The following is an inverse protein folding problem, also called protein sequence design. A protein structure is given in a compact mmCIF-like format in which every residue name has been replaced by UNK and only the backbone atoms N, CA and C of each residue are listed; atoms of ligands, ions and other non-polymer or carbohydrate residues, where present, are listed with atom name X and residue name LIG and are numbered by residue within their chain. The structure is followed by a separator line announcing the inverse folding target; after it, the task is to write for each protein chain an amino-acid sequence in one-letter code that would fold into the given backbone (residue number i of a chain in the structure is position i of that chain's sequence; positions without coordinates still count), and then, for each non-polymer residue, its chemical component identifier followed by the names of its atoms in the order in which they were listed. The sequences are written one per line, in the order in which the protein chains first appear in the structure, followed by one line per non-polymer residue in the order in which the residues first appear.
data_IF_742055438835
#
_entry.id   IF_742055438835
#
_cell.length_a   1.000
_cell.length_b   1.000
_cell.length_c   1.000
_cell.angle_alpha   90.00
_cell.angle_beta   90.00
_cell.angle_gamma   90.00
#
_symmetry.space_group_name_H-M   'P 1'
#
loop_
_entity.id
_entity.type
_entity.pdbx_description
1 polymer ?
#
# COMPACT_ATOMS: atom_id res chain seq x y z
N UNK A 1 36.32 58.70 -19.70
CA UNK A 1 36.96 57.34 -20.07
C UNK A 1 36.10 56.83 -18.48
N UNK A 2 35.32 55.93 -18.77
CA UNK A 2 34.36 55.71 -17.46
C UNK A 2 34.77 54.38 -16.73
N UNK A 3 35.41 54.08 -15.64
CA UNK A 3 35.86 52.80 -15.06
C UNK A 3 34.17 52.11 -14.49
N UNK A 4 33.69 51.49 -14.85
CA UNK A 4 32.72 50.47 -14.22
C UNK A 4 32.62 49.78 -13.48
N UNK A 5 32.47 50.13 -11.87
CA UNK A 5 32.34 49.53 -10.37
C UNK A 5 31.13 48.09 -10.82
N UNK A 6 32.20 47.20 -11.23
CA UNK A 6 30.73 46.33 -11.02
C UNK A 6 30.30 45.56 -9.56
N UNK A 7 29.48 45.93 -9.19
CA UNK A 7 28.91 45.63 -7.57
C UNK A 7 28.43 43.88 -7.87
N UNK A 8 29.24 43.43 -6.85
CA UNK A 8 28.69 41.84 -6.88
C UNK A 8 27.68 42.11 -6.04
N UNK A 9 26.27 41.26 -6.35
CA UNK A 9 25.65 41.44 -5.80
C UNK A 9 26.16 40.05 -5.13
N UNK A 10 26.27 39.60 -4.18
CA UNK A 10 25.96 38.23 -3.44
C UNK A 10 25.06 38.16 -2.99
N UNK A 11 23.50 37.53 -4.11
CA UNK A 11 22.74 37.21 -3.83
C UNK A 11 22.90 35.99 -2.92
N UNK A 12 22.45 36.58 -1.36
CA UNK A 12 22.40 35.46 -0.34
C UNK A 12 21.32 34.13 -0.99
N UNK A 13 21.87 33.17 -1.45
CA UNK A 13 20.85 32.40 -1.77
C UNK A 13 20.00 32.03 -0.03
N UNK A 14 18.84 32.10 -0.76
CA UNK A 14 18.30 31.80 1.06
C UNK A 14 18.35 30.10 0.89
N UNK A 15 18.91 30.35 1.74
CA UNK A 15 19.09 28.66 2.40
C UNK A 15 17.77 28.20 2.41
N UNK A 16 17.78 27.10 2.41
CA UNK A 16 16.28 26.34 1.90
C UNK A 16 16.17 25.96 3.71
N UNK A 17 15.72 26.24 4.38
CA UNK A 17 15.13 26.24 5.63
C UNK A 17 14.64 25.01 5.70
N UNK A 18 15.67 23.54 6.16
CA UNK A 18 15.27 22.55 6.45
C UNK A 18 13.94 22.77 7.33
N UNK A 19 12.94 22.91 7.24
CA UNK A 19 11.44 23.13 8.02
C UNK A 19 12.04 21.72 8.97
N UNK A 20 11.87 22.25 10.24
CA UNK A 20 12.25 21.00 11.40
C UNK A 20 11.38 19.78 10.87
N UNK A 21 11.35 18.77 11.23
CA UNK A 21 10.15 17.73 10.87
C UNK A 21 9.17 18.00 12.16
N UNK A 22 8.13 17.98 11.95
CA UNK A 22 6.90 18.76 12.56
C UNK A 22 6.54 17.29 13.71
N UNK A 23 6.93 17.59 15.15
CA UNK A 23 6.68 16.42 16.14
C UNK A 23 5.21 16.61 16.78
N UNK A 24 5.01 15.57 17.46
CA UNK A 24 3.90 15.23 18.04
C UNK A 24 4.35 15.90 20.01
N UNK A 25 5.43 15.33 19.93
CA UNK A 25 5.90 15.95 21.24
C UNK A 25 5.59 17.56 21.96
N UNK A 26 4.76 16.99 23.68
CA UNK A 26 4.51 18.50 23.83
C UNK A 26 2.52 18.25 23.22
N UNK A 27 2.54 17.63 22.65
CA UNK A 27 0.71 17.40 21.86
C UNK A 27 -0.29 17.74 22.70
N UNK A 28 -0.88 18.01 23.59
CA UNK A 28 -2.14 17.05 24.61
C UNK A 28 -2.75 16.28 23.96
N UNK A 29 -3.67 15.69 25.04
CA UNK A 29 -4.11 14.72 24.37
C UNK A 29 -5.85 14.73 25.16
N UNK A 30 -6.77 14.31 24.20
CA UNK A 30 -8.09 14.63 24.53
C UNK A 30 -8.52 12.93 24.93
N UNK A 31 -9.66 12.99 25.92
CA UNK A 31 -10.29 11.60 26.28
C UNK A 31 -10.49 10.62 25.03
N UNK A 32 -10.79 11.07 23.87
CA UNK A 32 -10.99 10.16 22.78
C UNK A 32 -9.87 9.44 22.39
N UNK A 33 -9.07 10.76 22.32
CA UNK A 33 -7.00 9.76 22.17
C UNK A 33 -6.78 9.34 22.56
N UNK A 34 -7.26 9.25 24.20
CA UNK A 34 -5.93 8.78 25.50
C UNK A 34 -6.26 7.10 25.30
N UNK A 35 -7.27 6.72 24.82
CA UNK A 35 -7.43 4.51 24.83
C UNK A 35 -6.60 4.14 24.12
N UNK A 36 -6.22 4.23 22.71
CA UNK A 36 -5.13 4.08 22.11
C UNK A 36 -3.85 4.07 22.40
N UNK A 37 -3.47 5.08 22.63
CA UNK A 37 -2.15 6.18 22.88
C UNK A 37 -1.88 5.18 24.08
N UNK A 38 -2.53 5.15 25.28
CA UNK A 38 -2.31 4.26 26.28
C UNK A 38 -1.57 2.76 26.30
N UNK A 39 -2.48 2.05 25.02
CA UNK A 39 -1.63 0.96 24.78
C UNK A 39 -0.49 0.80 24.38
N UNK A 40 -0.50 1.95 23.63
CA UNK A 40 1.51 2.25 22.70
C UNK A 40 2.43 2.54 23.90
N UNK A 41 2.12 3.24 24.79
CA UNK A 41 3.01 3.45 26.51
C UNK A 41 3.14 1.81 26.95
N UNK A 42 2.05 1.35 27.20
CA UNK A 42 2.21 -0.04 27.85
C UNK A 42 2.96 -1.23 27.34
N UNK A 43 2.83 -0.45 26.11
CA UNK A 43 3.87 -1.83 25.19
C UNK A 43 5.29 -1.55 25.00
N UNK A 44 5.41 -0.08 25.86
CA UNK A 44 6.57 0.15 25.26
C UNK A 44 6.86 0.66 23.77
N UNK A 45 6.35 1.42 23.10
CA UNK A 45 6.09 2.40 21.95
C UNK A 45 6.02 3.83 22.35
N UNK A 46 6.75 4.44 21.13
CA UNK A 46 6.86 5.65 21.37
C UNK A 46 6.36 6.59 19.91
N UNK A 47 5.73 7.66 20.29
CA UNK A 47 5.31 8.20 19.02
C UNK A 47 6.97 9.07 18.81
N UNK A 48 6.98 9.19 17.46
CA UNK A 48 8.13 9.94 16.79
C UNK A 48 7.75 10.84 16.02
N UNK A 49 8.35 10.82 14.81
CA UNK A 49 8.25 12.62 13.85
C UNK A 49 6.45 12.11 13.42
N UNK A 50 6.00 13.39 12.67
CA UNK A 50 5.29 13.00 11.78
C UNK A 50 5.58 13.33 10.87
N UNK A 51 5.20 12.40 9.84
CA UNK A 51 5.27 11.43 8.60
C UNK A 51 4.41 12.05 7.50
N UNK A 52 3.45 12.65 7.67
CA UNK A 52 2.43 13.98 6.98
C UNK A 52 1.59 14.08 7.86
N UNK A 53 1.50 15.19 7.37
CA UNK A 53 0.45 16.24 7.82
C UNK A 53 -0.74 16.64 7.07
N UNK A 54 -2.19 16.47 6.20
CA UNK A 54 -3.11 16.77 5.58
C UNK A 54 -4.30 17.64 6.53
N UNK A 55 -4.36 19.01 5.98
CA UNK A 55 -5.27 19.95 6.56
C UNK A 55 -6.71 19.50 5.96
N UNK A 56 -7.73 18.79 6.97
CA UNK A 56 -8.67 18.59 6.63
C UNK A 56 -10.03 19.63 6.43
N UNK A 57 -9.96 20.32 7.51
CA UNK A 57 -10.45 22.10 7.46
C UNK A 57 -9.66 23.27 8.52
N UNK A 58 -9.60 24.19 8.24
CA UNK A 58 -9.66 25.13 9.13
C UNK A 58 -9.21 24.60 10.70
N UNK A 59 -8.08 24.42 10.99
CA UNK A 59 -7.43 24.14 12.42
C UNK A 59 -7.55 22.71 12.52
N UNK A 60 -8.28 21.82 11.85
CA UNK A 60 -7.92 20.55 12.01
C UNK A 60 -7.33 19.63 10.64
N UNK A 61 -6.35 18.69 11.21
CA UNK A 61 -4.99 17.85 10.27
C UNK A 61 -5.53 16.27 10.78
N UNK A 62 -5.49 15.99 9.41
CA UNK A 62 -5.25 14.39 9.67
C UNK A 62 -3.82 13.74 9.66
N UNK A 63 -2.88 13.16 10.39
CA UNK A 63 -1.72 12.92 10.49
C UNK A 63 -1.50 11.55 10.84
N UNK A 64 -0.05 11.24 9.75
CA UNK A 64 0.29 10.11 10.12
C UNK A 64 1.71 10.10 10.93
N UNK A 65 2.23 9.21 11.90
CA UNK A 65 3.07 9.55 13.15
C UNK A 65 3.76 8.60 12.89
N UNK A 66 4.69 8.98 13.07
CA UNK A 66 5.51 7.87 13.31
C UNK A 66 5.89 6.84 14.85
N UNK A 67 5.16 5.20 14.75
CA UNK A 67 5.36 4.55 16.21
C UNK A 67 6.91 3.81 16.17
N UNK A 68 7.46 3.69 16.74
CA UNK A 68 8.67 3.32 17.54
C UNK A 68 8.29 2.16 18.31
N UNK A 69 8.79 0.92 17.88
CA UNK A 69 8.35 -0.37 18.64
C UNK A 69 9.35 -0.99 18.79
N UNK A 70 10.57 -1.35 19.72
CA UNK A 70 11.30 -2.02 19.17
C UNK A 70 12.75 -1.63 18.17
N UNK A 71 12.71 -2.51 17.21
CA UNK A 71 13.78 -1.93 15.67
C UNK A 71 12.69 -1.16 14.94
N UNK A 72 11.24 -1.59 14.97
CA UNK A 72 10.26 -1.65 14.06
C UNK A 72 10.27 -0.28 13.97
N UNK A 73 9.59 0.11 12.91
CA UNK A 73 9.26 1.61 12.70
C UNK A 73 7.69 1.68 12.02
N UNK A 74 6.34 2.27 12.87
CA UNK A 74 4.89 1.97 12.11
C UNK A 74 4.61 2.89 11.69
N UNK A 75 3.11 3.07 10.71
CA UNK A 75 2.81 4.61 10.45
C UNK A 75 1.22 4.27 11.68
N UNK A 76 0.76 5.19 12.32
CA UNK A 76 -0.35 5.61 13.03
C UNK A 76 -1.41 6.67 12.81
N UNK A 77 -2.23 6.31 12.29
CA UNK A 77 -3.45 7.78 11.52
C UNK A 77 -3.42 8.62 12.97
N UNK A 78 -3.77 9.93 12.91
CA UNK A 78 -4.32 10.53 13.94
C UNK A 78 -4.80 11.72 13.72
N UNK A 79 -5.69 12.72 14.58
CA UNK A 79 -6.22 13.66 14.40
C UNK A 79 -5.93 14.43 15.64
N UNK A 80 -5.18 15.81 14.87
CA UNK A 80 -5.18 16.53 15.97
C UNK A 80 -6.10 18.17 14.98
N UNK A 81 -6.58 18.89 16.39
CA UNK A 81 -7.28 19.96 16.27
C UNK A 81 -7.28 21.10 17.23
N UNK A 82 -6.88 22.36 16.52
CA UNK A 82 -7.10 23.31 17.46
C UNK A 82 -8.66 23.83 17.61
N UNK A 83 -9.16 23.92 18.72
CA UNK A 83 -10.86 24.45 19.58
C UNK A 83 -11.07 25.89 19.40
N UNK A 84 -9.78 27.03 19.14
CA UNK A 84 -10.04 27.92 18.88
C UNK A 84 -8.34 28.38 18.08
N UNK A 85 -8.34 29.83 17.35
CA UNK A 85 -7.24 30.24 16.88
C UNK A 85 -6.27 30.52 18.10
N UNK A 86 -6.19 30.79 19.14
CA UNK A 86 -5.36 31.18 20.30
C UNK A 86 -4.97 30.05 21.21
N UNK A 87 -5.75 28.39 21.03
CA UNK A 87 -5.03 27.19 21.25
C UNK A 87 -3.89 26.50 20.76
N UNK A 88 -3.52 25.82 21.37
CA UNK A 88 -2.53 24.56 20.90
C UNK A 88 -3.10 23.70 20.08
N UNK A 89 -2.85 22.99 19.37
CA UNK A 89 -3.15 21.88 18.49
C UNK A 89 -3.21 21.07 20.13
N UNK A 90 -4.31 20.09 20.17
CA UNK A 90 -4.46 18.89 21.04
C UNK A 90 -4.64 17.31 19.91
N UNK A 91 -4.54 16.50 20.70
CA UNK A 91 -4.80 15.18 20.22
C UNK A 91 -6.08 14.85 19.91
N UNK A 92 -7.37 14.92 19.09
CA UNK A 92 -8.79 14.94 19.42
C UNK A 92 -9.01 13.14 18.96
N UNK A 93 -8.39 12.63 18.46
CA UNK A 93 -8.50 11.73 17.92
C UNK A 93 -7.87 10.64 17.55
N UNK A 94 -7.34 9.14 18.36
CA UNK A 94 -6.59 8.35 17.90
C UNK A 94 -7.38 6.69 17.63
N UNK A 95 -6.14 6.08 16.88
CA UNK A 95 -6.94 4.25 16.75
C UNK A 95 -7.53 3.35 17.56
N UNK A 96 -8.35 3.28 17.98
CA UNK A 96 -9.40 2.28 19.30
C UNK A 96 -8.02 1.22 19.55
N UNK A 97 -7.70 0.81 20.44
CA UNK A 97 -6.68 0.28 21.15
C UNK A 97 -7.28 -1.48 21.03
N UNK A 98 -8.24 -2.23 20.30
CA UNK A 98 -7.92 -3.22 19.11
C UNK A 98 -6.63 -3.21 18.20
N UNK A 99 -7.01 -2.15 17.51
CA UNK A 99 -6.23 -1.64 16.19
C UNK A 99 -4.57 -1.75 16.83
N UNK A 100 -3.97 -0.73 17.90
CA UNK A 100 -2.76 -0.21 18.37
C UNK A 100 -2.38 -1.86 18.77
N UNK A 101 -3.30 -2.68 19.47
CA UNK A 101 -2.65 -4.26 20.06
C UNK A 101 -2.17 -4.63 18.67
N UNK A 102 -3.29 -4.60 17.54
CA UNK A 102 -2.65 -5.52 16.13
C UNK A 102 -2.00 -5.25 15.73
N UNK A 103 -1.78 -3.84 15.24
CA UNK A 103 -0.44 -3.30 14.73
C UNK A 103 0.32 -3.80 15.25
N UNK A 104 0.66 -3.26 16.69
CA UNK A 104 2.14 -3.40 17.13
C UNK A 104 2.77 -5.50 16.87
N UNK A 105 0.97 -6.39 17.43
CA UNK A 105 1.57 -7.71 17.84
C UNK A 105 1.48 -7.53 16.04
N UNK A 106 1.96 -7.10 14.76
CA UNK A 106 1.61 -7.53 13.83
C UNK A 106 3.24 -7.03 12.85
N UNK A 107 3.22 -6.32 13.59
CA UNK A 107 4.78 -5.78 13.29
C UNK A 107 5.98 -6.62 14.20
N UNK A 108 5.43 -7.45 14.95
CA UNK A 108 6.85 -8.28 16.26
C UNK A 108 6.84 -9.16 15.60
N UNK A 109 5.45 -10.21 15.02
CA UNK A 109 4.92 -11.40 14.43
C UNK A 109 5.85 -11.56 12.85
N UNK A 110 5.39 -12.57 12.88
CA UNK A 110 5.30 -13.33 11.07
C UNK A 110 4.58 -13.33 10.23
N UNK A 111 3.87 -12.91 10.68
CA UNK A 111 2.41 -12.36 10.00
C UNK A 111 2.59 -11.77 8.77
N UNK A 112 3.04 -11.02 8.55
CA UNK A 112 3.35 -10.26 6.98
C UNK A 112 3.83 -10.90 5.80
N UNK A 113 3.76 -10.80 4.59
CA UNK A 113 4.37 -11.37 3.34
C UNK A 113 5.92 -11.15 3.73
N UNK A 114 6.94 -11.67 3.28
CA UNK A 114 8.50 -11.83 3.83
C UNK A 114 9.08 -11.19 2.54
N UNK A 115 8.58 -10.24 1.56
CA UNK A 115 9.04 -10.18 0.28
C UNK A 115 9.58 -8.40 1.23
N UNK A 116 10.81 -8.36 0.06
CA UNK A 116 11.35 -6.84 0.08
C UNK A 116 10.82 -6.08 -0.41
N UNK A 117 10.19 -4.99 0.02
CA UNK A 117 9.16 -3.82 -0.58
C UNK A 117 10.66 -2.87 -1.54
N UNK A 118 10.48 -1.93 -2.18
CA UNK A 118 11.19 -1.21 -3.08
C UNK A 118 11.40 -0.03 -2.06
N UNK A 119 10.40 0.50 -0.99
CA UNK A 119 10.76 1.36 0.07
C UNK A 119 10.18 1.43 1.11
N UNK A 120 11.01 1.80 2.40
CA UNK A 120 10.30 1.50 3.78
C UNK A 120 9.24 2.47 4.08
N UNK A 121 8.32 1.71 4.50
CA UNK A 121 6.83 2.22 4.68
C UNK A 121 6.77 3.43 5.53
N UNK A 122 7.55 3.51 6.35
CA UNK A 122 7.82 4.83 7.06
C UNK A 122 7.94 6.16 6.12
N UNK A 123 8.82 6.05 5.08
CA UNK A 123 9.35 6.54 4.16
C UNK A 123 8.72 6.80 2.93
N UNK A 124 7.42 6.06 2.65
CA UNK A 124 6.46 6.73 1.46
C UNK A 124 6.18 7.96 1.42
N UNK A 125 6.30 8.70 0.52
CA UNK A 125 5.69 10.38 -0.09
C UNK A 125 3.97 9.77 -0.23
N UNK A 126 3.14 10.22 0.59
CA UNK A 126 1.86 9.94 -0.07
C UNK A 126 0.49 10.84 1.32
N UNK A 127 -0.52 11.30 0.63
CA UNK A 127 -1.97 11.13 1.82
C UNK A 127 -1.71 9.98 2.63
N UNK A 128 -2.06 10.87 3.91
CA UNK A 128 -2.67 9.46 5.02
C UNK A 128 -3.35 8.79 4.47
N UNK A 129 -3.53 7.28 4.26
CA UNK A 129 -4.59 6.15 3.63
C UNK A 129 -4.57 5.44 4.91
N UNK A 130 -5.67 5.12 4.60
CA UNK A 130 -6.37 4.14 5.94
C UNK A 130 -5.79 2.74 6.06
N UNK A 131 -5.25 2.34 7.14
CA UNK A 131 -4.25 1.09 7.24
C UNK A 131 -5.60 -0.16 8.10
N UNK A 132 -5.36 -1.05 7.02
CA UNK A 132 -6.21 -2.16 7.52
C UNK A 132 -5.21 -2.65 7.29
N UNK A 133 -5.72 -4.07 8.95
CA UNK A 133 -5.19 -5.21 8.87
C UNK A 133 -6.23 -6.61 8.84
N UNK A 134 -5.78 -7.22 7.86
CA UNK A 134 -6.64 -8.21 7.49
C UNK A 134 -6.06 -9.69 8.31
N UNK A 135 -6.86 -10.32 8.75
CA UNK A 135 -6.27 -11.77 9.24
C UNK A 135 -7.44 -12.68 8.61
N UNK A 136 -7.33 -13.90 8.37
CA UNK A 136 -8.29 -15.45 7.99
C UNK A 136 -9.65 -14.92 9.09
N UNK A 137 -9.45 -14.54 10.14
CA UNK A 137 -10.48 -14.50 11.17
C UNK A 137 -11.57 -12.74 11.00
N UNK A 138 -10.48 -12.09 10.45
CA UNK A 138 -11.38 -10.51 11.12
C UNK A 138 -10.21 -9.79 10.18
N UNK A 139 -11.10 -8.60 9.99
CA UNK A 139 -10.60 -7.17 9.82
C UNK A 139 -10.74 -6.12 11.06
N UNK A 140 -9.47 -5.42 11.09
CA UNK A 140 -9.26 -4.83 11.97
C UNK A 140 -8.71 -3.03 11.45
N UNK A 141 -9.17 -2.01 11.73
CA UNK A 141 -9.49 -0.74 11.46
C UNK A 141 -8.99 0.25 12.47
N UNK A 142 -8.62 1.50 12.10
CA UNK A 142 -8.53 2.83 12.90
C UNK A 142 -9.65 2.64 13.92
N UNK A 143 -11.04 2.63 12.92
CA UNK A 143 -11.58 2.65 14.14
C UNK A 143 -12.59 1.81 14.72
N UNK A 144 -12.21 0.41 14.57
CA UNK A 144 -12.83 -1.03 15.61
C UNK A 144 -12.12 -2.10 14.07
N UNK A 145 -13.27 -3.67 15.02
CA UNK A 145 -13.19 -4.28 14.15
C UNK A 145 -14.07 -4.83 13.31
N UNK A 146 -14.29 -5.76 12.32
CA UNK A 146 -15.15 -6.04 11.11
C UNK A 146 -14.65 -7.61 10.87
N UNK A 147 -15.64 -7.96 10.83
CA UNK A 147 -16.41 -9.24 10.15
C UNK A 147 -15.94 -9.17 8.81
N UNK A 148 -15.42 -9.88 7.76
CA UNK A 148 -15.17 -10.26 6.36
C UNK A 148 -16.75 -9.41 5.34
N UNK A 149 -17.48 -10.55 6.02
CA UNK A 149 -19.11 -10.18 5.20
C UNK A 149 -20.10 -9.11 5.86
N UNK A 150 -19.27 -8.03 6.19
CA UNK A 150 -19.64 -6.89 7.95
C UNK A 150 -20.12 -5.91 6.60
N UNK A 151 -21.19 -5.05 7.11
CA UNK A 151 -21.03 -3.72 6.65
C UNK A 151 -20.84 -2.68 7.58
N UNK A 152 -19.87 -3.22 8.64
CA UNK A 152 -18.84 -2.33 9.48
C UNK A 152 -17.58 -1.68 8.57
N UNK A 153 -17.29 -2.52 8.15
CA UNK A 153 -16.12 -2.52 7.23
C UNK A 153 -16.38 -1.34 5.68
N UNK A 154 -17.46 -0.97 5.48
CA UNK A 154 -17.75 -0.07 4.21
C UNK A 154 -17.85 1.40 5.37
N UNK A 155 -18.52 1.05 6.61
CA UNK A 155 -18.98 2.49 7.41
C UNK A 155 -17.53 2.93 7.74
N UNK A 156 -16.81 1.65 8.23
CA UNK A 156 -15.31 2.76 8.88
C UNK A 156 -14.54 3.04 7.44
N UNK A 157 -14.78 2.43 6.06
CA UNK A 157 -13.90 3.40 5.25
C UNK A 157 -14.59 4.51 4.65
N UNK A 158 -15.68 4.46 4.94
CA UNK A 158 -17.21 6.12 4.67
C UNK A 158 -16.55 6.91 5.74
N UNK A 159 -16.26 6.43 7.16
CA UNK A 159 -16.16 7.27 8.40
C UNK A 159 -14.20 8.09 8.21
N UNK A 160 -13.41 7.16 7.46
CA UNK A 160 -12.37 7.50 7.16
C UNK A 160 -11.91 8.32 5.96
N UNK A 161 -12.92 8.76 4.75
CA UNK A 161 -13.05 9.49 3.68
C UNK A 161 -13.79 10.98 4.44
N UNK A 162 -15.23 10.73 5.58
CA UNK A 162 -15.05 11.96 5.55
C UNK A 162 -14.00 12.72 7.05
N UNK A 163 -13.40 11.70 7.60
CA UNK A 163 -12.28 12.46 8.16
C UNK A 163 -10.98 12.63 7.41
N UNK A 164 -10.70 12.21 6.52
CA UNK A 164 -10.01 12.63 5.27
C UNK A 164 -9.97 13.60 4.35
N UNK A 165 -11.22 13.75 3.69
CA UNK A 165 -11.56 14.72 2.63
C UNK A 165 -12.37 15.25 2.17
N UNK A 166 -12.61 16.29 3.36
CA UNK A 166 -13.75 17.32 3.73
C UNK A 166 -13.45 18.09 2.57
N UNK A 167 -12.37 18.69 1.95
CA UNK A 167 -12.28 19.36 0.90
C UNK A 167 -11.88 19.41 0.20
N UNK A 168 -11.18 18.23 -0.61
CA UNK A 168 -10.77 18.22 -1.64
C UNK A 168 -10.77 16.51 -1.65
N UNK A 169 -11.55 16.10 -2.33
CA UNK A 169 -11.70 15.16 -3.38
C UNK A 169 -10.69 14.34 -3.80
N UNK A 170 -9.40 14.33 -3.13
CA UNK A 170 -8.26 13.68 -3.25
C UNK A 170 -7.89 12.03 -3.37
N UNK A 171 -6.94 11.68 -3.95
CA UNK A 171 -6.81 10.08 -3.54
C UNK A 171 -6.25 9.84 -2.59
N UNK A 172 -6.78 9.49 -1.23
CA UNK A 172 -6.65 8.42 -0.45
C UNK A 172 -5.88 7.47 -1.03
N UNK A 173 -5.19 6.81 -0.24
CA UNK A 173 -5.10 4.97 -0.35
C UNK A 173 -5.65 4.54 0.96
N UNK A 174 -5.15 2.61 0.52
CA UNK A 174 -5.29 1.77 1.96
C UNK A 174 -3.93 1.66 2.18
N UNK A 175 -3.46 1.47 2.79
CA UNK A 175 -2.35 0.50 3.50
C UNK A 175 -2.62 -0.57 3.72
N UNK A 176 -2.73 -1.89 3.27
CA UNK A 176 -3.30 -3.38 3.67
C UNK A 176 -1.66 -3.99 4.38
N UNK A 177 -2.34 -4.14 5.55
CA UNK A 177 -1.37 -5.41 6.89
C UNK A 177 -2.13 -6.52 6.54
N UNK A 178 -1.50 -7.73 5.54
CA UNK A 178 -2.18 -9.05 5.21
C UNK A 178 -1.96 -9.82 6.11
N UNK A 179 -2.10 -11.04 6.54
CA UNK A 179 -1.51 -12.24 7.37
C UNK A 179 -1.08 -13.07 5.99
N UNK A 180 0.05 -13.62 5.52
CA UNK A 180 0.83 -13.79 4.80
C UNK A 180 -0.24 -15.88 4.24
N UNK A 181 -0.93 -15.86 5.05
CA UNK A 181 -1.53 -17.16 5.15
C UNK A 181 -3.19 -17.00 4.78
N UNK A 182 -3.65 -15.80 4.72
CA UNK A 182 -5.18 -15.33 4.35
C UNK A 182 -5.07 -16.27 3.19
N UNK A 183 -6.35 -16.16 2.16
CA UNK A 183 -6.78 -16.32 0.81
C UNK A 183 -6.94 -15.03 0.21
N UNK A 184 -6.31 -15.11 -1.18
CA UNK A 184 -6.37 -14.07 -1.92
C UNK A 184 -7.41 -13.32 -2.41
N UNK A 185 -8.64 -14.40 -2.48
CA UNK A 185 -10.15 -13.40 -2.80
C UNK A 185 -10.45 -12.93 -1.55
N UNK A 186 -10.10 -13.15 -0.26
CA UNK A 186 -10.45 -12.14 0.85
C UNK A 186 -9.83 -10.58 0.50
N UNK A 187 -8.54 -10.47 -0.44
CA UNK A 187 -7.95 -9.57 -0.67
C UNK A 187 -8.83 -8.94 -1.74
N UNK A 188 -9.65 -9.39 -2.81
CA UNK A 188 -10.42 -9.21 -4.00
C UNK A 188 -11.73 -8.79 -2.99
N UNK A 189 -12.21 -9.25 -1.65
CA UNK A 189 -13.07 -8.43 -1.22
C UNK A 189 -13.32 -7.28 -0.79
N UNK A 190 -11.81 -6.99 -0.18
CA UNK A 190 -11.22 -5.71 0.46
C UNK A 190 -11.14 -4.69 -0.48
N UNK A 191 -10.36 -5.05 -1.63
CA UNK A 191 -10.35 -4.49 -2.67
C UNK A 191 -11.69 -3.61 -3.29
N UNK A 192 -12.30 -4.80 -3.92
CA UNK A 192 -13.60 -4.47 -4.12
C UNK A 192 -14.77 -3.52 -3.16
N UNK A 193 -14.55 -3.25 -1.73
CA UNK A 193 -14.94 -2.52 -0.44
C UNK A 193 -14.55 -1.24 -0.79
N UNK A 194 -12.72 -0.96 -0.83
CA UNK A 194 -12.02 0.21 -1.21
C UNK A 194 -12.45 0.85 -2.41
N UNK A 195 -12.58 -0.03 -3.39
CA UNK A 195 -12.84 0.96 -4.87
C UNK A 195 -14.12 1.31 -4.44
N UNK A 196 -15.42 0.89 -4.04
CA UNK A 196 -16.48 1.40 -4.60
C UNK A 196 -16.54 2.50 -2.78
N UNK A 197 -16.12 2.96 -2.24
CA UNK A 197 -15.62 4.41 -2.15
C UNK A 197 -14.24 5.26 -2.26
N UNK A 198 -14.04 5.18 -3.49
CA UNK A 198 -13.37 5.79 -4.30
C UNK A 198 -11.59 5.81 -3.98
N UNK A 199 -10.78 4.67 -3.28
CA UNK A 199 -9.65 4.55 -2.38
C UNK A 199 -9.01 3.72 -3.71
N UNK A 200 -8.25 4.17 -4.56
CA UNK A 200 -8.19 2.87 -5.62
C UNK A 200 -6.47 2.97 -5.04
N UNK A 201 -5.32 3.73 -4.64
CA UNK A 201 -3.88 3.15 -4.62
C UNK A 201 -4.03 2.65 -3.53
N UNK A 202 -2.69 1.90 -3.48
CA UNK A 202 -3.15 0.35 -2.42
C UNK A 202 -1.64 0.49 -2.34
N UNK A 203 -1.21 0.86 -1.02
CA UNK A 203 0.03 -0.14 -0.29
C UNK A 203 0.08 -1.54 0.02
N UNK A 204 1.05 -2.45 -0.18
CA UNK A 204 0.85 -3.75 0.29
C UNK A 204 2.03 -3.53 1.52
N UNK A 205 1.37 -3.37 2.46
CA UNK A 205 2.79 -3.75 3.46
C UNK A 205 3.37 -4.99 3.80
N UNK A 206 4.97 -4.87 3.55
CA UNK A 206 5.67 -6.59 3.82
C UNK A 206 6.48 -6.48 5.06
N UNK A 207 7.68 -7.24 5.33
CA UNK A 207 8.28 -7.63 5.93
C UNK A 207 9.02 -7.82 5.78
N UNK A 208 10.83 -7.40 5.48
CA UNK A 208 11.39 -7.90 5.95
C UNK A 208 12.43 -8.15 7.48
N UNK A 209 13.81 -9.00 7.21
CA UNK A 209 14.40 -9.50 8.51
C UNK A 209 14.13 -8.24 9.55
N UNK A 210 14.62 -7.03 8.90
CA UNK A 210 14.63 -5.65 9.96
C UNK A 210 13.16 -4.73 9.86
N UNK A 211 12.49 -4.53 8.97
CA UNK A 211 11.96 -3.57 8.36
C UNK A 211 10.28 -3.71 7.81
N UNK A 212 9.52 -2.66 7.81
CA UNK A 212 8.41 -2.55 7.09
C UNK A 212 8.63 -2.36 6.41
N UNK A 213 8.04 -2.29 4.99
CA UNK A 213 7.97 -1.86 3.33
C UNK A 213 6.72 -1.83 2.90
N UNK A 214 6.55 -1.08 1.91
CA UNK A 214 5.63 -0.92 1.22
C UNK A 214 5.50 -0.90 -0.35
N UNK A 215 4.85 -1.76 -0.54
CA UNK A 215 4.83 -1.99 -2.40
C UNK A 215 3.65 -1.15 -2.67
N UNK A 216 3.95 -0.20 -3.85
CA UNK A 216 2.95 1.01 -3.97
C UNK A 216 1.93 0.06 -5.44
N UNK A 217 1.02 -0.47 -5.49
CA UNK A 217 0.24 -0.45 -6.87
C UNK A 217 -0.85 0.13 -6.55
N UNK A 218 -2.07 -0.66 -7.55
CA UNK A 218 -3.53 0.04 -7.79
C UNK A 218 -4.29 -0.78 -7.69
N UNK A 219 -5.80 -0.27 -7.81
CA UNK A 219 -6.95 -1.23 -8.11
C UNK A 219 -6.97 -1.03 -9.46
N UNK A 220 -7.41 -2.41 -10.24
CA UNK A 220 -7.89 -2.14 -11.65
C UNK A 220 -9.05 -1.97 -11.71
N UNK A 221 -9.35 -0.61 -11.52
CA UNK A 221 -10.62 -0.03 -11.96
C UNK A 221 -10.96 1.00 -13.00
N UNK A 222 -11.61 0.32 -14.09
CA UNK A 222 -11.51 0.55 -15.60
C UNK A 222 -13.16 1.94 -15.24
N UNK A 223 -13.34 3.23 -15.95
CA UNK A 223 -14.33 3.71 -16.07
C UNK A 223 -15.31 3.00 -16.82
N UNK A 224 -16.66 2.99 -16.75
CA UNK A 224 -17.26 2.42 -17.82
C UNK A 224 -17.38 2.21 -19.15
N UNK A 225 -16.34 3.12 -19.71
CA UNK A 225 -15.65 2.79 -21.10
C UNK A 225 -15.04 1.73 -21.37
N UNK A 226 -14.71 1.00 -20.55
CA UNK A 226 -13.49 0.37 -21.02
C UNK A 226 -12.16 0.79 -20.23
N UNK A 227 -10.70 0.22 -20.81
CA UNK A 227 -9.41 0.44 -20.64
C UNK A 227 -9.25 1.94 -21.38
N UNK A 228 -8.51 2.75 -20.75
CA UNK A 228 -8.30 4.56 -21.59
C UNK A 228 -7.42 3.98 -22.94
N UNK A 229 -7.73 4.09 -24.11
CA UNK A 229 -7.24 3.87 -25.36
C UNK A 229 -5.77 3.68 -25.11
N UNK A 230 -5.35 4.71 -24.50
CA UNK A 230 -3.60 4.91 -24.23
C UNK A 230 -3.01 3.44 -23.49
N UNK A 231 -3.96 2.95 -22.09
CA UNK A 231 -3.38 1.59 -21.58
C UNK A 231 -3.73 0.44 -22.46
N UNK A 232 -2.63 -0.20 -22.64
CA UNK A 232 -2.71 -1.94 -23.29
C UNK A 232 -2.07 -2.42 -21.41
N UNK A 233 -2.92 -3.25 -21.35
CA UNK A 233 -3.25 -4.24 -20.69
C UNK A 233 -2.29 -5.77 -20.47
N UNK A 234 -1.34 -6.31 -20.04
CA UNK A 234 -1.13 -7.37 -19.68
C UNK A 234 -2.02 -8.43 -18.47
N UNK A 235 -2.36 -9.20 -19.02
CA UNK A 235 -2.88 -9.99 -17.38
C UNK A 235 -2.05 -11.54 -17.12
N UNK A 236 -1.86 -11.15 -15.88
CA UNK A 236 -0.94 -12.46 -15.38
C UNK A 236 -2.15 -13.31 -14.66
N UNK A 237 -2.52 -14.43 -15.44
CA UNK A 237 -3.52 -15.40 -14.41
C UNK A 237 -2.78 -16.28 -13.47
N UNK A 238 -2.20 -16.08 -12.13
CA UNK A 238 -1.58 -16.86 -11.46
C UNK A 238 -2.41 -18.18 -10.84
N UNK A 239 -1.83 -19.31 -10.52
CA UNK A 239 -2.05 -20.80 -10.11
C UNK A 239 -1.46 -21.67 -9.36
N UNK A 240 -1.92 -22.11 -8.34
CA UNK A 240 -0.81 -22.93 -7.36
C UNK A 240 0.02 -23.80 -8.34
N UNK A 241 1.55 -24.03 -8.14
CA UNK A 241 1.59 -24.89 -9.03
C UNK A 241 3.21 -25.84 -7.83
N UNK A 242 2.83 -27.23 -7.46
CA UNK A 242 3.32 -27.96 -7.18
C UNK A 242 3.72 -26.98 -5.42
N UNK A 243 4.43 -27.31 -4.48
CA UNK A 243 4.98 -27.26 -3.30
C UNK A 243 4.78 -25.62 -2.96
N UNK A 244 6.03 -24.62 -4.25
CA UNK A 244 6.34 -23.46 -3.60
C UNK A 244 6.41 -23.04 -4.97
N UNK A 245 6.19 -23.54 -6.28
CA UNK A 245 5.77 -22.94 -7.38
C UNK A 245 4.33 -22.33 -7.57
N UNK A 246 4.53 -21.37 -9.23
CA UNK A 246 3.49 -20.82 -9.41
C UNK A 246 3.60 -20.80 -11.16
N UNK A 247 2.11 -21.01 -11.63
CA UNK A 247 2.16 -21.44 -12.77
C UNK A 247 1.22 -20.09 -13.21
N UNK A 248 1.53 -19.99 -14.36
CA UNK A 248 1.27 -18.47 -14.91
C UNK A 248 0.47 -18.78 -16.23
N UNK A 249 -0.76 -18.30 -16.26
CA UNK A 249 -1.54 -17.80 -17.90
C UNK A 249 -1.18 -16.34 -17.80
N UNK A 250 -0.55 -16.26 -19.09
CA UNK A 250 -0.43 -15.20 -19.98
C UNK A 250 -1.80 -14.55 -20.91
N UNK A 251 -1.90 -13.26 -20.73
CA UNK A 251 -3.00 -12.15 -21.91
C UNK A 251 -2.16 -10.88 -22.36
N UNK A 252 -1.70 -10.82 -23.56
CA UNK A 252 -1.30 -9.53 -24.22
C UNK A 252 -2.76 -9.08 -24.50
N UNK A 253 -2.87 -8.26 -24.66
CA UNK A 253 -4.26 -7.03 -24.55
C UNK A 253 -5.26 -7.99 -24.72
N UNK A 254 -5.68 -8.40 -26.13
CA UNK A 254 -6.95 -9.21 -26.54
C UNK A 254 -6.30 -10.67 -27.11
N UNK A 255 -4.96 -11.04 -27.11
CA UNK A 255 -4.38 -12.19 -27.32
C UNK A 255 -4.13 -12.91 -25.74
N UNK A 256 -4.41 -14.33 -25.68
CA UNK A 256 -3.80 -15.16 -24.76
C UNK A 256 -2.21 -15.95 -25.66
N UNK A 257 -1.67 -15.85 -24.97
CA UNK A 257 -0.53 -16.80 -25.48
C UNK A 257 -0.55 -18.15 -24.62
N UNK A 258 0.01 -18.81 -25.45
CA UNK A 258 -0.23 -20.64 -25.48
C UNK A 258 0.52 -20.86 -25.04
N UNK A 259 0.91 -22.30 -23.87
CA UNK A 259 1.72 -23.02 -23.31
C UNK A 259 3.20 -22.64 -23.79
N UNK A 260 4.25 -22.35 -23.75
CA UNK A 260 5.74 -22.23 -24.47
C UNK A 260 6.42 -23.33 -23.81
N UNK A 261 5.74 -25.07 -24.09
CA UNK A 261 6.42 -26.03 -24.32
C UNK A 261 7.02 -26.34 -22.84
N UNK A 262 6.76 -25.62 -21.42
CA UNK A 262 7.24 -26.21 -20.37
C UNK A 262 6.84 -27.92 -19.87
N UNK A 263 7.63 -28.80 -19.96
CA UNK A 263 7.35 -30.34 -19.29
C UNK A 263 6.61 -30.37 -18.02
N UNK A 264 5.47 -30.53 -17.26
CA UNK A 264 5.55 -31.03 -16.36
C UNK A 264 4.18 -29.56 -15.87
N UNK A 265 4.04 -28.39 -16.27
CA UNK A 265 3.17 -27.20 -15.88
C UNK A 265 1.98 -27.90 -16.59
N UNK A 266 0.49 -27.28 -15.45
CA UNK A 266 -0.34 -27.52 -15.86
C UNK A 266 -1.19 -27.01 -17.50
N UNK A 267 -1.64 -28.15 -17.89
CA UNK A 267 -2.54 -27.61 -19.31
C UNK A 267 -3.23 -26.14 -19.24
N UNK A 268 -3.22 -25.12 -20.68
CA UNK A 268 -3.60 -24.15 -20.68
C UNK A 268 -2.64 -22.78 -19.87
N UNK A 269 -1.48 -23.31 -19.04
CA UNK A 269 -0.31 -22.16 -18.54
C UNK A 269 -0.10 -21.74 -19.64
N UNK A 270 0.81 -20.88 -19.64
CA UNK A 270 1.92 -20.48 -20.28
C UNK A 270 3.68 -20.80 -19.79
N UNK A 271 3.35 -21.05 -18.76
CA UNK A 271 4.76 -21.45 -18.11
C UNK A 271 4.39 -21.91 -16.45
N UNK A 272 5.24 -22.21 -15.81
CA UNK A 272 5.18 -22.41 -14.28
C UNK A 272 6.78 -22.12 -13.43
N UNK A 273 6.67 -21.36 -12.66
CA UNK A 273 8.16 -21.21 -11.98
C UNK A 273 8.41 -21.50 -10.54
N UNK A 274 9.25 -21.70 -10.07
CA UNK A 274 9.41 -21.79 -8.78
C UNK A 274 10.08 -20.81 -8.14
N UNK A 275 10.74 -20.02 -8.28
CA UNK A 275 11.40 -19.01 -8.08
C UNK A 275 11.75 -17.96 -8.74
N UNK A 276 12.14 -16.53 -8.74
CA UNK A 276 12.16 -15.35 -9.18
C UNK A 276 13.28 -15.76 -10.69
N UNK A 277 13.78 -16.22 -10.36
CA UNK A 277 14.95 -16.71 -11.78
C UNK A 277 14.17 -17.31 -12.80
N UNK A 278 13.38 -18.51 -12.70
CA UNK A 278 13.10 -19.42 -13.35
C UNK A 278 11.77 -18.46 -13.62
N UNK A 279 10.90 -17.34 -12.89
CA UNK A 279 9.84 -16.85 -13.33
C UNK A 279 10.62 -15.84 -14.49
N UNK A 280 11.72 -15.00 -13.86
CA UNK A 280 12.32 -14.01 -14.89
C UNK A 280 12.56 -14.63 -16.49
N UNK A 281 13.23 -15.63 -16.67
CA UNK A 281 13.21 -16.43 -18.16
C UNK A 281 12.06 -16.61 -18.40
N UNK A 282 10.99 -17.25 -17.99
CA UNK A 282 10.27 -17.64 -18.61
C UNK A 282 9.35 -16.57 -19.03
N UNK A 283 9.30 -15.73 -18.64
CA UNK A 283 8.13 -14.78 -18.90
C UNK A 283 8.94 -13.61 -19.52
N UNK A 284 10.33 -13.80 -19.69
CA UNK A 284 11.21 -12.92 -20.65
C UNK A 284 11.10 -13.69 -22.16
N UNK A 285 10.95 -14.98 -22.02
CA UNK A 285 10.98 -15.65 -23.30
C UNK A 285 9.20 -15.72 -23.72
N UNK A 286 8.38 -15.81 -22.90
CA UNK A 286 6.93 -15.44 -23.44
C UNK A 286 6.95 -13.89 -24.57
N UNK A 287 7.55 -13.25 -23.47
CA UNK A 287 7.89 -11.77 -24.09
C UNK A 287 8.17 -11.49 -25.44
N UNK A 288 9.36 -11.65 -25.43
CA UNK A 288 10.09 -12.01 -27.21
C UNK A 288 9.68 -12.74 -28.03
N UNK A 289 8.70 -14.19 -27.71
CA UNK A 289 7.82 -15.01 -28.44
C UNK A 289 6.84 -13.77 -29.29
N UNK A 290 6.15 -12.78 -27.74
CA UNK A 290 5.28 -12.62 -28.53
C UNK A 290 5.27 -11.18 -29.71
N UNK A 291 6.62 -10.36 -29.32
CA UNK A 291 7.53 -9.69 -30.01
C UNK A 291 6.23 -8.17 -29.73
N UNK A 292 5.86 -7.44 -30.90
CA UNK A 292 5.44 -6.16 -30.79
C UNK A 292 4.24 -5.87 -29.82
N UNK A 293 3.31 -6.84 -29.87
CA UNK A 293 2.15 -6.86 -28.73
C UNK A 293 3.10 -6.83 -27.63
N UNK A 294 3.49 -7.07 -26.79
CA UNK A 294 4.27 -7.38 -25.73
C UNK A 294 4.76 -6.13 -25.61
N UNK A 295 5.70 -5.20 -26.44
CA UNK A 295 6.52 -3.85 -26.21
C UNK A 295 5.18 -2.69 -26.13
N UNK A 296 4.27 -3.39 -26.63
CA UNK A 296 2.86 -2.01 -26.28
C UNK A 296 2.15 -2.30 -24.73
N UNK A 297 2.74 -2.67 -23.87
CA UNK A 297 1.86 -3.25 -22.99
C UNK A 297 2.57 -2.27 -21.50
N UNK A 298 1.66 -1.38 -21.31
CA UNK A 298 2.15 0.10 -20.33
C UNK A 298 1.88 -0.46 -19.18
N UNK A 299 0.58 -1.31 -18.44
CA UNK A 299 0.24 -2.03 -17.54
C UNK A 299 0.55 -3.49 -17.07
N UNK A 300 0.37 -3.63 -15.75
CA UNK A 300 -0.01 -5.10 -15.82
C UNK A 300 -0.32 -5.62 -14.71
N UNK A 301 -1.83 -6.33 -14.80
CA UNK A 301 -2.61 -7.06 -13.94
C UNK A 301 -2.40 -8.47 -13.52
N UNK A 302 -1.93 -8.65 -12.23
CA UNK A 302 -1.81 -9.84 -11.55
C UNK A 302 -2.69 -10.13 -10.69
N UNK A 303 -3.63 -11.39 -11.39
CA UNK A 303 -4.62 -12.15 -11.02
C UNK A 303 -4.71 -13.64 -10.73
N UNK A 304 -5.01 -13.53 -9.03
CA UNK A 304 -4.73 -14.61 -8.59
C UNK A 304 -6.30 -15.54 -8.72
N UNK A 305 -5.56 -16.90 -8.24
CA UNK A 305 -6.83 -17.57 -7.98
C UNK A 305 -7.24 -17.79 -6.55
N UNK A 306 -8.30 -18.37 -6.02
CA UNK A 306 -8.85 -18.50 -4.36
C UNK A 306 -8.05 -19.67 -4.03
N UNK A 307 -7.34 -20.40 -4.68
CA UNK A 307 -6.19 -20.99 -3.97
C UNK A 307 -4.93 -20.45 -3.54
N UNK A 308 -4.57 -19.35 -3.83
CA UNK A 308 -3.66 -18.80 -3.27
C UNK A 308 -3.06 -18.37 -2.19
N UNK A 309 -2.93 -18.25 -1.15
CA UNK A 309 -2.86 -17.14 0.01
C UNK A 309 -2.46 -16.00 -0.23
N UNK A 310 -1.86 -14.89 0.34
CA UNK A 310 -1.35 -13.95 0.15
C UNK A 310 -0.15 -13.56 -0.26
N UNK A 311 1.04 -14.69 0.78
CA UNK A 311 2.19 -14.67 0.60
C UNK A 311 2.57 -14.72 -0.77
N UNK A 312 1.51 -15.94 -1.49
CA UNK A 312 2.22 -16.48 -2.77
C UNK A 312 1.86 -15.12 -3.24
N UNK A 313 0.45 -14.43 -3.72
CA UNK A 313 0.21 -13.43 -5.01
C UNK A 313 0.98 -12.09 -4.38
N UNK A 314 1.86 -11.79 -3.23
CA UNK A 314 2.47 -10.92 -3.06
C UNK A 314 3.91 -11.50 -3.66
N UNK A 315 4.24 -11.98 -3.14
CA UNK A 315 5.89 -12.91 -4.01
C UNK A 315 5.24 -12.74 -5.91
N UNK A 316 4.48 -12.99 -6.36
CA UNK A 316 4.08 -12.92 -7.55
C UNK A 316 4.19 -11.39 -8.05
N UNK A 317 3.40 -11.08 -7.43
CA UNK A 317 3.50 -9.74 -7.50
C UNK A 317 5.16 -8.88 -7.67
N UNK A 318 6.28 -9.70 -6.76
CA UNK A 318 7.58 -9.04 -7.10
C UNK A 318 8.06 -9.19 -7.45
N UNK A 319 8.25 -10.65 -8.31
CA UNK A 319 8.54 -11.06 -9.73
C UNK A 319 8.00 -10.48 -10.39
N UNK A 320 6.93 -10.44 -10.74
CA UNK A 320 6.62 -9.44 -11.89
C UNK A 320 6.97 -8.12 -12.09
N UNK A 321 6.76 -7.16 -11.33
CA UNK A 321 7.41 -5.87 -11.68
C UNK A 321 9.05 -5.88 -11.50
N UNK A 322 9.40 -6.82 -10.94
CA UNK A 322 10.76 -7.28 -11.10
C UNK A 322 11.67 -7.99 -12.38
N UNK A 323 11.03 -8.70 -13.04
CA UNK A 323 11.18 -9.53 -14.04
C UNK A 323 10.93 -8.40 -15.42
N UNK A 324 10.06 -7.78 -15.22
CA UNK A 324 9.43 -6.60 -16.47
C UNK A 324 10.83 -5.12 -16.15
N UNK A 325 11.13 -5.17 -15.42
CA UNK A 325 11.95 -4.18 -14.68
C UNK A 325 10.92 -2.76 -14.81
N UNK A 326 9.69 -3.03 -14.09
CA UNK A 326 8.50 -1.81 -14.42
C UNK A 326 8.54 -1.05 -12.57
N UNK A 327 8.10 0.13 -12.59
CA UNK A 327 7.30 0.34 -11.72
C UNK A 327 6.09 -0.54 -10.68
N UNK A 328 6.22 -1.27 -9.90
CA UNK A 328 4.79 -1.65 -8.91
C UNK A 328 4.06 -0.51 -8.89
N UNK A 329 3.95 0.75 -9.36
CA UNK A 329 2.60 1.35 -9.61
C UNK A 329 2.01 0.77 -10.93
N UNK A 330 2.21 0.47 -12.04
CA UNK A 330 2.35 -0.27 -13.16
C UNK A 330 1.72 -1.36 -13.01
N UNK A 331 1.49 -2.31 -11.90
CA UNK A 331 0.94 -3.15 -11.90
C UNK A 331 -0.04 -3.02 -10.85
N UNK A 332 -1.23 -3.67 -11.14
CA UNK A 332 -2.21 -4.20 -10.40
C UNK A 332 -2.85 -5.39 -9.73
N UNK A 333 -3.08 -5.11 -8.80
CA UNK A 333 -3.60 -6.56 -8.38
C UNK A 333 -5.37 -6.76 -8.35
N UNK A 334 -5.38 -8.45 -8.90
CA UNK A 334 -6.78 -8.61 -9.20
C UNK A 334 -7.44 -10.10 -8.62
N UNK A 335 -8.32 -11.09 -8.66
CA UNK A 335 -8.75 -11.93 -8.57
C UNK A 335 -9.07 -12.87 -9.88
N UNK A 336 -9.05 -13.79 -9.92
CA UNK A 336 -9.99 -14.42 -11.23
C UNK A 336 -10.34 -16.04 -10.26
N UNK A 337 -11.77 -16.32 -10.83
CA UNK A 337 -12.66 -17.04 -10.40
C UNK A 337 -12.25 -18.36 -10.73
#
# INVERSE_FOLDING_TARGET
MGAMAMLLLMAAAPSSAHAQPWTLEGVPRGAQASEGLHVLSERGAELGRVLVAERVVTGRYLLEVEVRHEERRLRLPMIVARTSPEQALEVIWAPVPAYVNALLTLASGDGLPPEVAPQAWVEERRLPALPIIATRARIITPYGEAAWQNPELSRHIKRWLNDALTEAGGPAGIDLLLDRRMAWSQVGELMMNAAAAGLFRVHLITRDRANLGAISTNLPIFPEGGLPEAMVLGVLGVYPHQADGIGVGVRLDEQTIEATGIEGCREGLAFCARDGEEFEEALGDVIADAGVEAARITHWLLAGSSEFNVGQGVRALVWTYQALNISPQSTFIGYIE
#
